data_IF_213919240494
#
_entry.id   IF_213919240494
#
_cell.length_a   1.000
_cell.length_b   1.000
_cell.length_c   1.000
_cell.angle_alpha   90.00
_cell.angle_beta   90.00
_cell.angle_gamma   90.00
#
_symmetry.space_group_name_H-M   'P 1'
#
loop_
_entity.id
_entity.type
_entity.pdbx_description
1 polymer ?
#
# COMPACT_ATOMS: atom_id res chain seq x y z
N UNK A 1 -3.25 -30.25 -3.59
CA UNK A 1 -3.41 -28.90 -2.04
C UNK A 1 -2.04 -27.84 -2.91
N UNK A 2 -2.45 -26.57 -3.29
CA UNK A 2 -1.39 -25.96 -3.44
C UNK A 2 -1.53 -24.64 -2.20
N UNK A 3 -0.78 -24.79 -1.47
CA UNK A 3 -0.25 -23.71 -0.36
C UNK A 3 -0.24 -22.10 -1.05
N UNK A 4 -1.42 -22.13 -0.59
CA UNK A 4 -1.81 -20.39 -1.40
C UNK A 4 -0.75 -19.71 -0.98
N UNK A 5 -0.07 -19.11 -0.08
CA UNK A 5 0.86 -17.89 0.37
C UNK A 5 0.91 -17.34 0.15
N UNK A 6 0.28 -16.10 1.06
CA UNK A 6 0.58 -14.34 0.28
C UNK A 6 1.92 -13.74 0.47
N UNK A 7 2.81 -13.94 -0.19
CA UNK A 7 4.24 -13.08 0.27
C UNK A 7 4.26 -11.72 0.76
N UNK A 8 4.25 -11.58 1.73
CA UNK A 8 4.51 -11.05 2.99
C UNK A 8 5.52 -9.56 2.46
N UNK A 9 6.68 -10.07 1.59
CA UNK A 9 7.49 -8.81 0.73
C UNK A 9 6.58 -8.49 -0.23
N UNK A 10 5.96 -8.65 -1.11
CA UNK A 10 4.90 -7.98 -1.88
C UNK A 10 3.96 -6.93 -0.84
N UNK A 11 3.16 -7.24 0.40
CA UNK A 11 2.42 -6.44 0.81
C UNK A 11 3.27 -5.17 1.07
N UNK A 12 5.10 -5.75 1.90
CA UNK A 12 5.82 -4.51 2.34
C UNK A 12 6.08 -3.68 1.32
N UNK A 13 6.47 -4.52 0.07
CA UNK A 13 6.36 -2.83 -0.82
C UNK A 13 5.95 -2.05 -1.44
N UNK A 14 4.95 -3.06 -1.93
CA UNK A 14 3.11 -2.07 -2.45
C UNK A 14 3.16 -1.63 -1.71
N UNK A 15 2.92 -1.06 0.05
CA UNK A 15 2.37 -0.47 0.75
C UNK A 15 3.71 0.44 1.03
N UNK A 16 4.65 0.55 0.80
CA UNK A 16 6.13 1.48 0.62
C UNK A 16 5.71 2.12 -0.61
N UNK A 17 5.56 1.84 -1.73
CA UNK A 17 5.08 2.47 -3.02
C UNK A 17 4.01 3.32 -2.81
N UNK A 18 3.31 2.90 -2.21
CA UNK A 18 1.88 3.90 -2.20
C UNK A 18 1.98 4.91 -1.06
N UNK A 19 2.83 4.32 0.24
CA UNK A 19 3.35 5.79 0.59
C UNK A 19 4.21 6.97 0.09
N UNK A 20 5.42 6.46 -0.15
CA UNK A 20 6.14 7.21 -0.78
C UNK A 20 5.72 7.93 -2.09
N UNK A 21 4.99 7.47 -2.68
CA UNK A 21 4.63 7.96 -4.18
C UNK A 21 3.06 9.13 -4.17
N UNK A 22 2.97 8.61 -2.41
CA UNK A 22 1.87 9.77 -2.24
C UNK A 22 2.46 11.04 -1.60
N UNK A 23 3.52 10.90 -0.85
CA UNK A 23 4.71 11.79 -0.18
C UNK A 23 4.97 12.66 -1.79
N UNK A 24 5.71 12.33 -2.37
CA UNK A 24 6.18 12.68 -3.59
C UNK A 24 5.28 13.61 -4.57
N UNK A 25 3.78 13.41 -4.59
CA UNK A 25 2.91 14.38 -5.56
C UNK A 25 2.32 15.19 -4.88
N UNK A 26 2.40 14.98 -3.18
CA UNK A 26 2.01 16.20 -1.87
C UNK A 26 3.02 17.06 -2.41
N UNK A 27 4.24 16.74 -2.18
CA UNK A 27 5.79 17.51 -2.28
C UNK A 27 5.10 18.29 -3.42
N UNK A 28 4.81 17.56 -4.86
CA UNK A 28 5.42 18.63 -6.00
C UNK A 28 4.25 19.45 -6.13
N UNK A 29 2.88 19.20 -5.35
CA UNK A 29 1.39 20.05 -5.31
C UNK A 29 1.44 20.90 -4.24
N UNK A 30 1.48 20.78 -2.93
CA UNK A 30 0.83 21.00 -2.02
C UNK A 30 2.57 21.88 -1.42
N UNK A 31 2.14 23.67 -1.43
CA UNK A 31 3.33 24.03 -1.10
C UNK A 31 3.85 24.53 0.48
N UNK A 32 2.84 23.49 1.36
CA UNK A 32 3.35 23.61 2.47
C UNK A 32 4.46 21.90 2.67
N UNK A 33 4.46 21.14 1.49
CA UNK A 33 5.21 20.06 1.90
C UNK A 33 6.46 19.90 1.80
N UNK A 34 7.53 20.44 2.59
CA UNK A 34 9.05 20.73 2.22
C UNK A 34 9.38 19.35 1.23
N UNK A 35 9.95 20.07 0.32
CA UNK A 35 10.88 18.99 -0.60
C UNK A 35 11.43 17.83 0.12
N UNK A 36 11.67 16.72 -0.06
CA UNK A 36 12.37 15.38 0.56
C UNK A 36 13.35 14.79 -0.51
N UNK A 37 14.41 14.31 -1.02
CA UNK A 37 14.53 13.95 -2.04
C UNK A 37 14.41 11.93 -1.36
N UNK A 38 14.31 11.85 -0.12
CA UNK A 38 14.14 10.70 0.57
C UNK A 38 12.99 9.74 0.32
N UNK A 39 12.06 10.27 -0.33
CA UNK A 39 10.49 9.93 -0.91
C UNK A 39 10.98 9.24 -1.97
N UNK A 40 11.41 10.37 -3.32
CA UNK A 40 11.91 9.82 -4.46
C UNK A 40 12.59 8.46 -4.35
N UNK A 41 13.63 8.51 -3.54
CA UNK A 41 14.75 7.66 -3.67
C UNK A 41 14.10 6.24 -3.31
N UNK A 42 13.13 6.17 -1.91
CA UNK A 42 12.47 5.12 -1.20
C UNK A 42 11.52 4.40 -2.17
N UNK A 43 10.86 5.65 -3.31
CA UNK A 43 10.18 5.19 -4.43
C UNK A 43 10.85 4.53 -5.15
N UNK A 44 11.74 5.22 -6.10
CA UNK A 44 12.33 4.06 -6.71
C UNK A 44 13.21 3.27 -6.29
N UNK A 45 13.74 2.86 -5.15
CA UNK A 45 14.12 1.80 -4.77
C UNK A 45 12.99 0.28 -4.27
N UNK A 46 12.11 0.93 -4.02
CA UNK A 46 10.90 -0.65 -3.47
C UNK A 46 10.27 -0.45 -4.83
N UNK A 47 9.99 0.22 -5.96
CA UNK A 47 9.98 -0.18 -7.45
C UNK A 47 10.79 -1.44 -7.88
N UNK A 48 11.90 -0.30 -7.82
CA UNK A 48 13.25 -1.63 -7.94
C UNK A 48 13.16 -3.28 -7.51
N UNK A 49 12.97 -3.05 -6.12
CA UNK A 49 13.24 -4.09 -5.35
C UNK A 49 11.44 -5.43 -5.91
N UNK A 50 10.53 -4.50 -5.74
CA UNK A 50 8.80 -4.80 -6.17
C UNK A 50 9.41 -5.68 -7.58
N UNK A 51 10.00 -4.90 -8.49
CA UNK A 51 9.97 -5.41 -9.66
C UNK A 51 10.90 -6.52 -10.06
N UNK A 52 11.80 -6.69 -9.23
CA UNK A 52 12.70 -8.04 -9.49
C UNK A 52 12.34 -9.18 -8.35
N UNK A 53 11.47 -8.63 -7.28
CA UNK A 53 10.53 -9.49 -6.74
C UNK A 53 9.14 -10.30 -7.83
N UNK A 54 8.66 -9.76 -8.49
CA UNK A 54 7.73 -9.89 -9.62
C UNK A 54 8.96 -10.70 -10.75
N UNK A 55 9.88 -10.36 -10.88
CA UNK A 55 10.47 -11.45 -12.41
C UNK A 55 10.75 -12.46 -11.47
N UNK A 56 11.02 -12.62 -10.14
CA UNK A 56 12.00 -13.92 -9.53
C UNK A 56 10.83 -15.00 -9.01
N UNK A 57 9.14 -14.63 -8.91
CA UNK A 57 8.24 -15.65 -8.39
C UNK A 57 7.33 -15.98 -9.21
N UNK A 58 7.27 -17.63 -10.24
CA UNK A 58 6.90 -18.10 -11.16
C UNK A 58 5.03 -18.08 -10.42
N UNK A 59 4.40 -17.96 -9.26
CA UNK A 59 3.29 -17.82 -8.80
C UNK A 59 3.02 -16.53 -8.01
N UNK A 60 2.09 -15.39 -9.21
CA UNK A 60 1.78 -14.07 -8.19
C UNK A 60 0.18 -14.48 -8.04
N UNK A 61 -0.41 -14.95 -8.57
CA UNK A 61 -2.12 -14.52 -8.49
C UNK A 61 -2.48 -14.32 -7.94
N UNK A 62 -2.16 -14.86 -6.31
CA UNK A 62 -3.06 -14.63 -4.77
C UNK A 62 -2.10 -13.46 -4.36
N UNK A 63 -1.10 -13.47 -4.37
CA UNK A 63 -0.11 -11.89 -3.73
C UNK A 63 -0.65 -10.76 -4.60
N UNK A 64 -1.31 -10.52 -5.59
CA UNK A 64 -1.48 -9.53 -6.23
C UNK A 64 -2.09 -8.34 -5.80
N UNK A 65 -4.01 -9.44 -5.55
CA UNK A 65 -5.10 -8.92 -4.85
C UNK A 65 -4.47 -8.38 -3.51
N UNK A 66 -3.96 -8.84 -2.36
CA UNK A 66 -3.40 -8.47 -1.18
C UNK A 66 -2.43 -7.15 -1.49
N UNK A 67 -1.46 -7.13 -2.35
CA UNK A 67 -0.83 -6.08 -3.27
C UNK A 67 -0.91 -5.30 -3.19
N UNK A 68 -2.72 -5.40 -4.05
CA UNK A 68 -3.15 -3.85 -4.83
C UNK A 68 -2.99 -3.42 -3.37
N UNK A 69 -4.10 -3.97 -2.45
CA UNK A 69 -4.68 -3.44 -1.48
C UNK A 69 -4.02 -2.57 -0.07
N UNK A 70 -2.73 -2.85 -0.16
CA UNK A 70 -1.54 -2.65 0.75
C UNK A 70 -1.16 -1.59 -0.02
N UNK A 71 -0.77 -0.95 -1.43
CA UNK A 71 -0.58 0.01 -2.20
C UNK A 71 -1.49 1.33 -1.72
N UNK A 72 -2.80 0.76 -2.01
CA UNK A 72 -4.01 2.12 -1.70
C UNK A 72 -4.11 2.39 0.23
N UNK A 73 -3.40 1.23 1.02
CA UNK A 73 -2.96 1.43 2.24
C UNK A 73 -2.46 2.49 2.53
N UNK A 74 -1.21 2.55 1.64
CA UNK A 74 -0.06 2.96 1.69
C UNK A 74 -0.50 4.60 1.66
N UNK A 75 -0.96 4.84 -0.04
CA UNK A 75 -1.32 5.95 -0.52
C UNK A 75 -2.51 6.90 0.75
N UNK A 76 -3.45 6.20 1.40
CA UNK A 76 -3.90 6.71 2.12
C UNK A 76 -3.53 7.00 3.12
N UNK A 77 -2.60 6.39 3.84
CA UNK A 77 -2.15 6.30 4.97
C UNK A 77 -1.19 8.02 5.59
N UNK A 78 -0.42 8.11 4.06
CA UNK A 78 0.24 9.51 4.18
C UNK A 78 -1.29 10.65 4.09
N UNK A 79 -1.84 10.75 2.97
CA UNK A 79 -3.06 11.34 2.69
C UNK A 79 -3.76 11.89 4.48
N UNK A 80 -4.01 10.66 5.56
CA UNK A 80 -4.59 10.55 6.42
C UNK A 80 -3.41 11.26 7.42
N UNK A 81 -2.02 10.78 7.65
CA UNK A 81 -1.24 11.70 8.14
C UNK A 81 -1.03 13.22 7.70
N UNK A 82 -0.94 13.75 6.55
CA UNK A 82 -1.02 14.90 6.38
C UNK A 82 -1.93 15.81 6.47
N UNK A 83 -3.53 14.97 6.63
CA UNK A 83 -4.71 15.61 6.96
C UNK A 83 -4.67 15.60 8.42
N UNK A 84 -4.26 14.97 8.87
CA UNK A 84 -4.16 15.03 10.49
C UNK A 84 -3.30 16.46 10.73
N UNK A 85 -2.06 16.38 10.49
CA UNK A 85 -1.13 17.64 10.43
C UNK A 85 -1.38 18.54 9.89
N UNK A 86 -1.99 19.13 8.95
CA UNK A 86 -2.06 20.17 8.17
C UNK A 86 -3.72 20.20 8.03
N UNK A 87 -4.70 20.55 9.26
CA UNK A 87 -5.84 20.59 9.23
C UNK A 87 -6.74 21.19 8.29
N UNK A 88 -5.49 22.38 7.56
CA UNK A 88 -6.14 23.34 6.69
C UNK A 88 -5.98 22.87 5.18
N UNK A 89 -5.64 21.55 5.16
CA UNK A 89 -5.58 20.79 3.84
C UNK A 89 -7.00 19.75 3.55
N UNK A 90 -7.89 20.05 5.06
CA UNK A 90 -9.48 19.55 4.59
C UNK A 90 -9.09 18.12 5.25
N UNK A 91 -10.21 17.30 5.14
CA UNK A 91 -10.72 16.69 6.43
C UNK A 91 -10.07 15.27 5.91
N UNK A 92 -9.26 14.14 7.20
CA UNK A 92 -9.13 13.27 6.76
C UNK A 92 -9.76 11.82 6.87
N UNK A 93 -11.09 12.45 7.01
CA UNK A 93 -11.74 10.98 6.96
C UNK A 93 -12.12 10.21 6.52
N UNK A 94 -12.00 10.85 5.20
CA UNK A 94 -12.36 9.64 3.64
C UNK A 94 -11.05 8.84 3.37
N UNK A 95 -10.10 9.24 3.65
CA UNK A 95 -8.70 8.35 3.91
C UNK A 95 -8.80 7.45 4.97
N UNK A 96 -8.98 7.93 6.57
CA UNK A 96 -9.26 7.32 7.17
C UNK A 96 -10.26 5.69 7.08
N UNK A 97 -11.25 6.41 6.67
CA UNK A 97 -12.46 5.02 5.92
C UNK A 97 -11.94 3.98 5.24
N UNK A 98 -11.14 4.70 3.73
CA UNK A 98 -11.15 3.62 3.06
C UNK A 98 -9.62 2.85 3.89
N UNK A 99 -8.61 3.39 4.66
CA UNK A 99 -7.60 2.75 5.24
C UNK A 99 -8.71 1.54 6.13
N UNK A 100 -9.37 1.70 7.00
CA UNK A 100 -10.14 0.83 7.48
C UNK A 100 -10.60 0.15 6.76
N UNK A 101 -12.02 0.11 5.71
CA UNK A 101 -12.26 -0.93 4.35
C UNK A 101 -11.05 -1.87 4.05
N UNK A 102 -10.31 -1.50 3.51
CA UNK A 102 -9.26 -2.13 3.17
C UNK A 102 -8.76 -2.94 3.90
N UNK A 103 -8.09 -2.33 5.36
CA UNK A 103 -7.56 -3.17 6.45
C UNK A 103 -7.94 -4.35 6.64
N UNK A 104 -9.66 -4.30 7.06
CA UNK A 104 -10.45 -5.18 7.89
C UNK A 104 -10.35 -6.28 6.21
N UNK A 105 -10.76 -5.94 5.50
CA UNK A 105 -10.46 -6.38 4.10
C UNK A 105 -9.24 -7.90 3.62
N UNK A 106 -8.41 -6.82 3.85
CA UNK A 106 -7.22 -7.53 4.39
C UNK A 106 -6.43 -8.73 5.14
N UNK A 107 -6.75 -8.32 6.23
CA UNK A 107 -7.05 -9.01 7.21
C UNK A 107 -7.90 -10.11 7.53
N UNK A 108 -9.08 -9.91 6.88
CA UNK A 108 -10.56 -11.31 6.53
C UNK A 108 -9.85 -12.16 5.01
N UNK A 109 -8.76 -11.67 4.41
CA UNK A 109 -8.67 -12.53 3.39
C UNK A 109 -7.19 -13.26 3.62
N UNK A 110 -5.99 -12.79 4.55
CA UNK A 110 -4.96 -13.39 5.04
C UNK A 110 -5.87 -14.40 6.13
N UNK A 111 -6.54 -14.72 6.89
CA UNK A 111 -7.02 -15.17 8.03
C UNK A 111 -8.14 -16.65 7.53
N UNK A 112 -8.87 -15.73 6.64
CA UNK A 112 -9.65 -16.58 6.12
C UNK A 112 -9.68 -17.12 4.81
N UNK A 113 -9.17 -16.03 4.04
CA UNK A 113 -9.03 -16.89 2.62
C UNK A 113 -8.74 -18.00 2.02
N UNK A 114 -8.27 -19.03 2.86
CA UNK A 114 -7.92 -20.24 2.80
C UNK A 114 -9.21 -21.88 3.00
N UNK A 115 -10.85 -21.36 3.29
CA UNK A 115 -11.95 -22.30 3.13
C UNK A 115 -12.63 -21.58 1.71
N UNK A 116 -12.06 -22.40 1.10
CA UNK A 116 -12.56 -23.06 -0.14
C UNK A 116 -13.60 -23.70 0.72
N UNK A 117 -15.27 -23.52 0.42
CA UNK A 117 -16.33 -24.06 0.29
C UNK A 117 -16.61 -25.41 -0.28
N UNK A 118 -15.91 -26.19 0.07
CA UNK A 118 -16.27 -27.54 -0.31
C UNK A 118 -17.88 -28.21 -0.09
N UNK A 119 -18.54 -28.55 -0.90
CA UNK A 119 -20.01 -28.42 -0.99
C UNK A 119 -19.92 -29.78 -0.36
#
# INVERSE_FOLDING_TARGET
MKNYNVSLRWLIYTFIIGLSASACFSMLTVSLMPLSPFAFLTLIFSCDRFYALYIANDNHEESIRPAWATLFIGLFSYHAYTGALHPELGSNLFSVIMILILCIWLMYRLMFGNKHYEP
#
